data_IF_713874205294
#
_entry.id   IF_713874205294
#
_cell.length_a   1.000
_cell.length_b   1.000
_cell.length_c   1.000
_cell.angle_alpha   90.00
_cell.angle_beta   90.00
_cell.angle_gamma   90.00
#
_symmetry.space_group_name_H-M   'P 1'
#
loop_
_entity.id
_entity.type
_entity.pdbx_description
1 polymer ?
#
# COMPACT_ATOMS: atom_id res chain seq x y z
N UNK A 1 -4.67 16.29 31.36
CA UNK A 1 -5.59 14.93 31.78
C UNK A 1 -6.31 14.77 31.12
N UNK A 2 -6.97 16.26 30.73
CA UNK A 2 -8.51 16.47 29.79
C UNK A 2 -8.80 15.79 28.23
N UNK A 3 -7.05 15.71 27.40
CA UNK A 3 -6.43 15.78 26.44
C UNK A 3 -6.88 14.23 25.54
N UNK A 4 -6.77 13.41 27.05
CA UNK A 4 -6.34 11.67 26.24
C UNK A 4 -7.92 11.21 26.59
N UNK A 5 -9.17 12.14 26.51
CA UNK A 5 -10.24 11.57 26.41
C UNK A 5 -11.16 11.24 25.05
N UNK A 6 -10.51 12.38 24.39
CA UNK A 6 -10.94 12.23 22.73
C UNK A 6 -10.24 11.10 21.88
N UNK A 7 -9.24 10.63 22.55
CA UNK A 7 -8.72 9.52 22.23
C UNK A 7 -9.31 8.38 22.26
N UNK A 8 -9.68 7.98 22.71
CA UNK A 8 -10.64 6.55 23.40
C UNK A 8 -11.87 6.46 22.52
N UNK A 9 -12.86 7.60 22.15
CA UNK A 9 -13.69 7.02 21.38
C UNK A 9 -13.06 7.19 19.81
N UNK A 10 -12.24 7.95 19.59
CA UNK A 10 -11.56 8.01 18.10
C UNK A 10 -10.75 5.91 18.03
N UNK A 11 -10.66 5.71 18.89
CA UNK A 11 -9.92 4.41 18.61
C UNK A 11 -10.94 3.48 18.87
N UNK A 12 -12.20 3.69 18.79
CA UNK A 12 -13.39 2.72 19.12
C UNK A 12 -14.31 2.70 18.39
N UNK A 13 -14.03 3.82 16.94
CA UNK A 13 -14.39 3.91 16.13
C UNK A 13 -13.73 2.87 14.74
N UNK A 14 -12.59 2.87 14.70
CA UNK A 14 -11.84 2.28 13.83
C UNK A 14 -12.22 0.78 13.69
N UNK A 15 -12.77 -0.06 14.58
CA UNK A 15 -13.09 -1.54 14.76
C UNK A 15 -14.39 -2.19 13.84
N UNK A 16 -14.99 -0.73 13.28
CA UNK A 16 -16.19 -1.09 12.46
C UNK A 16 -16.19 -1.10 11.24
N UNK A 17 -14.88 -0.80 11.03
CA UNK A 17 -14.27 -0.73 9.12
C UNK A 17 -14.22 -2.07 8.51
N UNK A 18 -14.90 -2.37 7.62
CA UNK A 18 -14.22 -3.69 6.80
C UNK A 18 -13.81 -3.35 5.67
N UNK A 19 -12.71 -2.56 5.40
CA UNK A 19 -12.06 -2.33 4.54
C UNK A 19 -10.58 -3.73 4.01
N UNK A 20 -10.59 -4.19 3.00
CA UNK A 20 -9.59 -5.01 2.74
C UNK A 20 -8.81 -4.49 1.79
N UNK A 21 -7.46 -4.62 2.63
CA UNK A 21 -6.30 -4.18 1.78
C UNK A 21 -5.65 -5.21 1.23
N UNK A 22 -4.98 -5.19 0.06
CA UNK A 22 -4.19 -6.08 -0.66
C UNK A 22 -2.83 -6.65 -0.14
N UNK A 23 -2.75 -7.74 0.42
CA UNK A 23 -1.41 -8.54 1.38
C UNK A 23 -1.05 -9.80 0.59
N UNK A 24 0.31 -9.16 0.34
CA UNK A 24 1.17 -10.61 -0.17
C UNK A 24 1.12 -11.72 0.93
N UNK A 25 1.35 -12.85 0.19
CA UNK A 25 2.26 -13.95 0.81
C UNK A 25 3.41 -13.74 1.37
N UNK A 26 3.93 -13.27 0.80
CA UNK A 26 4.98 -12.97 1.21
C UNK A 26 5.62 -11.49 1.91
N UNK A 27 4.82 -11.32 2.99
CA UNK A 27 4.46 -9.75 3.42
C UNK A 27 6.06 -9.65 4.10
N UNK A 28 6.73 -10.40 4.67
CA UNK A 28 8.50 -9.99 4.80
C UNK A 28 9.52 -9.59 3.27
N UNK A 29 9.21 -9.83 2.03
CA UNK A 29 9.37 -9.70 1.20
C UNK A 29 9.10 -8.33 0.24
N UNK A 30 7.61 -7.83 1.04
CA UNK A 30 7.46 -6.21 1.20
C UNK A 30 6.89 -5.31 2.30
N UNK A 31 8.16 -4.96 3.08
CA UNK A 31 8.47 -4.56 4.04
C UNK A 31 7.50 -3.01 4.14
N UNK A 32 7.75 -1.78 2.84
CA UNK A 32 6.86 -0.39 2.77
C UNK A 32 6.08 -0.83 2.95
N UNK A 33 5.24 -1.91 2.48
CA UNK A 33 3.66 -2.23 2.41
C UNK A 33 3.11 -2.49 3.84
N UNK A 34 4.20 -2.97 4.66
CA UNK A 34 3.71 -3.05 5.94
C UNK A 34 3.81 -2.36 6.49
N UNK A 35 4.77 -1.73 6.95
CA UNK A 35 4.93 -0.79 8.19
C UNK A 35 6.54 0.38 7.63
N UNK A 36 5.94 1.21 7.30
CA UNK A 36 7.02 2.64 7.16
C UNK A 36 8.00 2.45 8.32
N UNK A 37 7.90 1.99 9.61
CA UNK A 37 9.71 1.66 10.50
C UNK A 37 10.07 0.86 10.02
N UNK A 38 10.14 -0.18 9.05
CA UNK A 38 11.10 -0.88 8.18
C UNK A 38 11.72 -0.24 6.96
N UNK A 39 11.63 0.82 6.66
CA UNK A 39 12.58 1.38 5.69
C UNK A 39 13.53 1.90 6.53
N UNK A 40 14.80 1.69 5.21
CA UNK A 40 15.61 1.61 5.78
C UNK A 40 16.70 0.44 6.86
N UNK A 41 15.78 -0.38 7.54
CA UNK A 41 16.07 -1.28 8.53
C UNK A 41 15.93 -2.65 8.17
N UNK A 42 17.38 -2.91 7.52
CA UNK A 42 17.89 -4.04 7.32
C UNK A 42 19.30 -4.32 7.11
N UNK A 43 20.09 -5.15 6.50
CA UNK A 43 21.54 -5.13 6.72
C UNK A 43 21.96 -5.06 5.54
N UNK A 44 22.72 -3.97 4.95
CA UNK A 44 22.68 -3.12 3.42
C UNK A 44 22.86 -2.13 3.58
N UNK A 45 23.11 -1.43 2.29
CA UNK A 45 23.40 0.21 1.90
C UNK A 45 21.96 0.52 0.90
N UNK A 46 21.23 -0.77 0.65
CA UNK A 46 20.22 -0.35 -0.40
C UNK A 46 19.58 -1.97 -0.61
N UNK A 47 18.27 -1.19 -0.41
CA UNK A 47 17.46 -2.52 -0.89
C UNK A 47 16.71 -2.58 -1.79
N UNK A 48 16.49 -3.10 -3.21
CA UNK A 48 15.15 -3.23 -4.00
C UNK A 48 14.24 -4.53 -3.51
N UNK A 49 12.57 -3.92 -4.05
CA UNK A 49 11.97 -5.12 -3.30
C UNK A 49 10.88 -5.25 -4.57
N UNK A 50 11.00 -6.16 -5.56
CA UNK A 50 9.72 -6.47 -6.49
C UNK A 50 8.98 -7.67 -5.91
N UNK A 51 7.00 -7.58 -6.07
CA UNK A 51 6.32 -8.49 -5.50
C UNK A 51 5.12 -8.32 -6.62
N UNK A 52 4.57 -9.40 -7.19
CA UNK A 52 3.41 -9.82 -7.93
C UNK A 52 2.89 -10.59 -7.20
N UNK A 53 1.57 -10.46 -7.62
CA UNK A 53 0.73 -11.61 -7.41
C UNK A 53 -0.78 -11.62 -7.70
N UNK A 54 -0.96 -12.59 -7.79
CA UNK A 54 -2.15 -13.14 -9.20
C UNK A 54 -3.19 -14.07 -8.01
N UNK A 55 -4.41 -13.07 -7.96
CA UNK A 55 -5.51 -13.97 -6.90
C UNK A 55 -6.82 -14.58 -8.03
N UNK A 56 -6.71 -15.67 -7.78
CA UNK A 56 -7.79 -16.04 -8.77
C UNK A 56 -7.62 -16.16 -10.40
N UNK A 57 -6.28 -16.81 -10.64
CA UNK A 57 -5.92 -16.98 -12.10
C UNK A 57 -6.74 -17.80 -12.67
N UNK A 58 -7.88 -18.33 -11.95
CA UNK A 58 -8.77 -19.61 -13.14
C UNK A 58 -9.95 -18.17 -13.45
N UNK A 59 -10.23 -17.10 -12.95
CA UNK A 59 -11.23 -16.10 -13.34
C UNK A 59 -9.74 -15.27 -13.79
N UNK A 60 -9.97 -14.50 -15.44
CA UNK A 60 -8.89 -14.01 -16.12
C UNK A 60 -9.17 -12.74 -15.53
N UNK A 61 -7.64 -12.47 -14.90
CA UNK A 61 -7.39 -11.06 -14.11
C UNK A 61 -8.54 -10.35 -13.47
N UNK A 62 -8.78 -11.60 -12.33
CA UNK A 62 -10.02 -11.09 -11.25
C UNK A 62 -8.63 -9.91 -10.28
N UNK A 63 -8.18 -10.32 -10.00
CA UNK A 63 -6.96 -9.14 -8.91
C UNK A 63 -5.95 -9.80 -9.02
N UNK A 64 -4.76 -8.64 -9.72
CA UNK A 64 -3.71 -8.92 -9.73
C UNK A 64 -2.46 -7.47 -9.31
N UNK A 65 -2.03 -7.52 -7.96
CA UNK A 65 -1.34 -6.88 -7.28
C UNK A 65 0.03 -6.73 -7.34
N UNK A 66 0.72 -5.53 -8.25
CA UNK A 66 2.09 -5.79 -8.00
C UNK A 66 2.34 -4.50 -7.43
N UNK A 67 3.74 -4.45 -6.61
CA UNK A 67 4.68 -3.38 -5.94
C UNK A 67 6.08 -3.21 -6.49
N UNK A 68 6.81 -2.66 -6.20
CA UNK A 68 7.92 -2.41 -6.09
C UNK A 68 8.39 -1.22 -5.27
N UNK A 69 9.43 -1.32 -4.37
CA UNK A 69 10.63 -0.37 -3.29
C UNK A 69 11.60 -0.29 -3.16
N UNK A 70 12.05 1.06 -2.96
CA UNK A 70 13.92 0.93 -2.84
C UNK A 70 13.72 1.81 -1.54
N UNK A 71 14.73 1.47 -0.65
CA UNK A 71 14.89 1.95 0.53
C UNK A 71 16.17 1.80 1.00
N UNK A 72 16.87 2.81 1.80
CA UNK A 72 18.14 3.12 2.26
C UNK A 72 18.53 3.39 3.50
N UNK A 73 19.17 2.51 4.98
CA UNK A 73 19.60 3.57 5.89
C UNK A 73 20.46 4.73 5.51
N UNK A 74 19.89 6.36 5.68
CA UNK A 74 21.16 7.11 5.10
C UNK A 74 21.81 7.26 6.97
N UNK A 75 23.01 8.81 6.66
CA UNK A 75 23.02 8.97 8.04
C UNK A 75 23.97 8.31 8.65
N UNK A 76 24.46 6.61 8.12
CA UNK A 76 25.52 5.63 8.79
C UNK A 76 26.43 6.67 9.43
N UNK A 77 27.22 6.27 10.40
CA UNK A 77 28.05 7.16 11.25
C UNK A 77 28.10 8.29 11.51
N UNK A 78 27.06 9.16 10.97
CA UNK A 78 26.82 10.40 12.16
C UNK A 78 25.78 10.71 12.83
N UNK A 79 24.93 9.32 13.30
CA UNK A 79 24.16 9.37 14.03
C UNK A 79 24.97 7.93 15.09
N UNK A 80 24.15 7.61 16.07
CA UNK A 80 25.05 6.43 17.06
C UNK A 80 25.10 5.19 16.58
N UNK A 81 25.62 4.79 16.64
CA UNK A 81 26.89 3.45 15.97
C UNK A 81 25.55 2.34 15.67
N UNK A 82 24.44 2.41 16.28
CA UNK A 82 23.41 1.26 16.34
C UNK A 82 22.43 1.63 15.87
N UNK A 83 21.98 3.31 15.63
CA UNK A 83 20.55 3.98 15.12
C UNK A 83 20.71 3.85 14.08
N UNK A 84 19.31 3.85 13.40
CA UNK A 84 19.31 3.50 11.94
C UNK A 84 18.26 4.61 11.86
N UNK A 85 18.77 5.33 10.50
CA UNK A 85 17.78 6.42 10.02
C UNK A 85 17.43 5.96 8.34
N UNK A 86 16.29 5.50 7.88
CA UNK A 86 15.89 5.37 6.64
C UNK A 86 14.83 6.31 6.24
N UNK A 87 15.09 6.06 4.67
CA UNK A 87 14.42 6.70 3.83
C UNK A 87 13.97 5.88 2.24
N UNK A 88 12.65 6.26 2.14
CA UNK A 88 12.49 4.64 0.91
C UNK A 88 11.15 5.03 -0.24
N UNK A 89 11.10 4.69 -1.00
CA UNK A 89 9.82 4.87 -1.87
C UNK A 89 8.96 3.45 -2.56
N UNK A 90 8.01 3.59 -2.64
CA UNK A 90 7.27 2.48 -2.68
C UNK A 90 5.86 2.75 -4.12
N UNK A 91 5.75 1.48 -4.74
CA UNK A 91 4.97 1.88 -5.39
C UNK A 91 3.74 0.42 -5.55
N UNK A 92 2.55 0.79 -5.44
CA UNK A 92 1.86 -0.21 -5.69
C UNK A 92 0.75 0.10 -6.48
N UNK A 93 0.44 -1.21 -7.55
CA UNK A 93 -0.48 -1.06 -8.19
C UNK A 93 -1.69 -2.00 -8.56
N UNK A 94 -2.63 -2.07 -8.09
CA UNK A 94 -3.83 -2.98 -8.02
C UNK A 94 -4.41 -2.99 -8.73
N UNK A 95 -5.03 -4.03 -9.87
CA UNK A 95 -5.83 -3.96 -10.42
C UNK A 95 -7.39 -5.43 -10.37
N UNK A 96 -8.39 -5.13 -10.94
CA UNK A 96 -9.30 -5.84 -10.71
C UNK A 96 -9.96 -5.63 -11.93
N UNK A 97 -11.00 -6.59 -11.78
CA UNK A 97 -12.17 -6.84 -12.71
C UNK A 97 -11.54 -6.43 -14.38
N UNK A 98 -10.41 -7.41 -14.54
CA UNK A 98 -9.79 -7.27 -15.95
C UNK A 98 -9.04 -6.31 -16.33
N UNK A 99 -8.55 -6.08 -14.89
CA UNK A 99 -7.90 -4.43 -15.40
C UNK A 99 -8.92 -3.27 -15.32
N UNK A 100 -9.81 -3.94 -15.65
CA UNK A 100 -11.44 -2.33 -15.55
C UNK A 100 -11.41 -1.65 -14.23
N UNK A 101 -11.09 -1.56 -13.47
CA UNK A 101 -10.52 -1.26 -11.95
C UNK A 101 -9.03 -1.23 -11.57
N UNK A 102 -8.37 0.09 -11.35
CA UNK A 102 -6.89 0.00 -11.03
C UNK A 102 -6.57 1.37 -9.68
N UNK A 103 -5.92 0.67 -9.26
CA UNK A 103 -5.80 1.36 -8.01
C UNK A 103 -4.19 1.62 -7.71
N UNK A 104 -3.83 2.48 -8.00
CA UNK A 104 -2.21 2.78 -7.94
C UNK A 104 -1.84 4.08 -6.38
N UNK A 105 -0.92 3.24 -5.93
CA UNK A 105 -0.32 3.62 -4.66
C UNK A 105 1.10 4.44 -5.06
N UNK A 106 1.23 5.50 -4.91
CA UNK A 106 2.92 6.11 -4.69
C UNK A 106 3.34 6.28 -3.14
N UNK A 107 4.36 5.79 -3.10
CA UNK A 107 4.50 6.23 -1.28
C UNK A 107 6.11 6.54 -0.55
N UNK A 108 6.19 7.58 -0.36
CA UNK A 108 7.49 8.30 0.42
C UNK A 108 7.57 7.87 1.91
N UNK A 109 8.77 7.14 2.41
CA UNK A 109 8.49 7.04 3.69
C UNK A 109 9.80 6.98 4.37
N UNK A 110 9.93 7.39 5.82
CA UNK A 110 11.14 7.37 6.66
C UNK A 110 10.62 7.23 7.86
N UNK A 111 12.18 6.59 8.22
CA UNK A 111 11.76 6.01 9.34
C UNK A 111 13.30 6.08 10.45
N UNK A 112 13.04 6.06 12.10
CA UNK A 112 14.08 6.06 12.47
C UNK A 112 14.12 5.20 14.03
N UNK A 113 14.74 4.12 13.92
CA UNK A 113 15.32 3.69 14.97
C UNK A 113 16.29 3.59 15.75
N UNK A 114 16.35 3.59 17.46
CA UNK A 114 16.66 4.34 18.38
C UNK A 114 17.25 2.49 19.08
N UNK A 115 18.63 2.82 19.37
CA UNK A 115 18.83 1.50 20.02
C UNK A 115 18.74 1.76 21.42
N UNK A 116 18.19 0.68 22.17
CA UNK A 116 18.21 0.92 23.83
C UNK A 116 19.26 0.12 24.46
N UNK A 117 20.02 -0.72 24.31
CA UNK A 117 21.48 -0.96 24.39
C UNK A 117 22.41 -0.53 23.70
N UNK A 118 23.83 -0.69 24.43
CA UNK A 118 25.21 -0.72 23.79
C UNK A 118 25.31 -1.93 22.60
N UNK A 119 24.45 -3.14 22.50
CA UNK A 119 24.74 -3.90 21.38
C UNK A 119 24.06 -4.01 20.09
N UNK A 120 22.60 -3.29 20.27
CA UNK A 120 21.44 -2.63 19.30
C UNK A 120 20.14 -4.01 19.22
N UNK A 121 20.82 -4.83 20.00
CA UNK A 121 19.79 -5.88 20.42
C UNK A 121 17.91 -5.61 20.37
N UNK A 122 17.74 -4.88 20.95
CA UNK A 122 16.91 -4.21 21.32
C UNK A 122 16.58 -2.54 21.36
N UNK A 123 15.84 -2.26 19.96
CA UNK A 123 15.44 -0.90 19.63
C UNK A 123 14.39 -0.87 19.16
N UNK A 124 14.05 0.60 19.42
CA UNK A 124 12.40 0.69 19.27
C UNK A 124 12.51 1.75 18.15
N UNK A 125 11.53 1.82 17.20
CA UNK A 125 11.27 2.29 15.86
C UNK A 125 9.95 3.28 15.56
N UNK A 126 10.19 4.51 14.89
CA UNK A 126 9.15 5.11 14.43
C UNK A 126 9.28 5.11 13.07
N UNK A 127 7.90 5.31 12.02
CA UNK A 127 8.12 5.48 10.76
C UNK A 127 6.65 6.71 10.58
N UNK A 128 7.19 7.01 9.55
CA UNK A 128 6.04 7.95 8.40
C UNK A 128 6.49 8.10 6.95
N UNK A 129 4.72 8.05 6.60
CA UNK A 129 4.88 7.67 5.36
C UNK A 129 3.62 8.41 4.69
N UNK A 130 3.87 8.99 3.71
CA UNK A 130 3.05 9.89 2.89
C UNK A 130 2.65 8.96 1.36
N UNK A 131 1.38 8.92 1.41
CA UNK A 131 1.17 8.25 0.15
C UNK A 131 0.00 9.09 -0.85
N UNK A 132 -0.04 9.27 -1.90
CA UNK A 132 -0.53 9.40 -3.17
C UNK A 132 -1.38 8.24 -3.53
N UNK A 133 -2.66 8.59 -3.63
CA UNK A 133 -3.05 6.79 -4.49
C UNK A 133 -4.52 7.66 -5.42
N UNK A 134 -3.98 7.07 -6.23
CA UNK A 134 -5.06 7.24 -7.49
C UNK A 134 -6.29 5.59 -7.89
N UNK A 135 -7.15 6.39 -8.11
CA UNK A 135 -8.31 5.36 -8.31
C UNK A 135 -8.78 5.58 -9.91
N UNK A 136 -8.90 4.68 -10.76
CA UNK A 136 -9.10 5.12 -12.12
C UNK A 136 -9.89 3.24 -12.72
N UNK A 137 -11.13 3.96 -12.97
CA UNK A 137 -12.26 2.75 -13.46
C UNK A 137 -12.28 2.86 -15.21
N UNK A 138 -11.96 1.97 -15.99
CA UNK A 138 -11.83 1.75 -17.46
C UNK A 138 -13.71 1.76 -17.76
N UNK A 139 -14.59 2.13 -18.30
CA UNK A 139 -15.93 1.69 -18.22
C UNK A 139 -15.98 0.99 -19.43
N UNK A 140 -15.21 1.41 -20.47
CA UNK A 140 -15.25 0.58 -21.51
C UNK A 140 -15.00 -0.86 -21.62
N UNK A 141 -14.17 -1.20 -20.72
CA UNK A 141 -14.13 -2.66 -20.03
C UNK A 141 -15.30 -3.37 -19.21
N UNK A 142 -16.28 -2.57 -18.97
CA UNK A 142 -17.29 -3.44 -18.13
C UNK A 142 -18.36 -3.23 -18.99
N UNK A 143 -19.01 -4.11 -18.70
CA UNK A 143 -20.92 -4.54 -18.97
C UNK A 143 -21.94 -4.11 -18.15
N UNK A 144 -22.72 -3.53 -18.36
CA UNK A 144 -23.81 -3.03 -18.00
C UNK A 144 -24.79 -3.73 -17.71
N UNK A 145 -26.59 -3.94 -17.42
CA UNK A 145 -27.54 -4.32 -17.39
C UNK A 145 -28.10 -3.77 -19.04
N UNK A 146 -28.20 -2.46 -18.61
CA UNK A 146 -28.78 -1.88 -19.68
C UNK A 146 -28.06 -1.80 -21.44
N UNK A 147 -27.07 -2.53 -21.52
CA UNK A 147 -26.36 -2.93 -22.58
C UNK A 147 -26.89 -4.42 -23.18
N UNK A 148 -27.44 -5.11 -22.20
CA UNK A 148 -27.81 -6.07 -22.45
C UNK A 148 -29.25 -6.50 -23.27
N UNK A 149 -29.77 -6.44 -24.30
CA UNK A 149 -31.46 -6.58 -24.55
C UNK A 149 -31.47 -8.20 -25.14
N UNK A 150 -32.79 -8.33 -25.02
CA UNK A 150 -33.33 -9.58 -25.44
C UNK A 150 -32.97 -10.15 -27.39
N UNK A 151 -32.06 -8.99 -27.86
CA UNK A 151 -31.69 -9.55 -29.61
C UNK A 151 -30.16 -9.22 -29.54
N UNK A 152 -29.74 -8.68 -28.04
CA UNK A 152 -27.74 -9.02 -28.53
C UNK A 152 -27.89 -7.74 -27.70
N UNK A 153 -26.19 -6.96 -27.96
CA UNK A 153 -26.02 -6.40 -27.12
C UNK A 153 -25.69 -4.89 -27.97
N UNK A 154 -26.47 -3.64 -26.48
CA UNK A 154 -26.65 -2.35 -27.61
C UNK A 154 -25.24 -1.52 -28.07
N UNK A 155 -24.39 -1.95 -26.62
CA UNK A 155 -22.60 -1.20 -26.74
C UNK A 155 -22.59 0.00 -26.32
N UNK A 156 -24.07 0.49 -25.80
CA UNK A 156 -24.09 1.92 -24.87
C UNK A 156 -25.08 1.50 -24.27
N UNK A 157 -24.27 1.98 -22.42
CA UNK A 157 -24.88 2.57 -21.24
C UNK A 157 -25.16 4.18 -21.61
N UNK A 158 -26.34 3.96 -20.42
CA UNK A 158 -26.96 5.06 -20.32
C UNK A 158 -26.40 5.28 -18.12
N UNK A 159 -25.23 4.49 -18.03
CA UNK A 159 -25.28 4.90 -16.70
C UNK A 159 -23.70 6.03 -16.96
N UNK A 160 -24.05 6.46 -16.27
CA UNK A 160 -22.84 7.89 -15.78
C UNK A 160 -21.45 7.67 -14.92
N UNK A 161 -20.95 6.86 -15.22
CA UNK A 161 -20.07 6.58 -14.20
C UNK A 161 -18.59 8.11 -14.46
N UNK A 162 -18.15 8.44 -13.35
CA UNK A 162 -17.25 9.41 -13.57
C UNK A 162 -16.18 8.69 -12.95
N UNK A 163 -14.47 8.90 -12.86
CA UNK A 163 -13.98 9.02 -12.25
C UNK A 163 -13.70 9.54 -10.99
N UNK A 164 -13.73 8.93 -9.77
CA UNK A 164 -13.62 9.70 -8.59
C UNK A 164 -12.52 10.52 -8.28
N UNK A 165 -12.87 11.84 -8.53
CA UNK A 165 -11.01 12.79 -8.23
C UNK A 165 -10.98 12.94 -6.94
N UNK A 166 -9.98 12.47 -6.04
CA UNK A 166 -9.49 12.44 -4.80
C UNK A 166 -9.46 13.83 -4.25
#
# INVERSE_FOLDING_TARGET
>A
MKRLFLFIPILLISGLLKAQDPHFSQFFASPLTLNPAFTGKFDGQWRIAVNHRDQWPSIPKAYVTTSASVDFPILKGKIPENDVFGVGISGVTDASANSALKLNYGSISLSYHKALDENGYNTIGAGFQGSYNSMVLDITKLTFEDMLTQNGFTGTTSDILTNGRN
#
